data_IF_789694602796
#
_entry.id   IF_789694602796
#
_cell.length_a   1.000
_cell.length_b   1.000
_cell.length_c   1.000
_cell.angle_alpha   90.00
_cell.angle_beta   90.00
_cell.angle_gamma   90.00
#
_symmetry.space_group_name_H-M   'P 1'
#
loop_
_entity.id
_entity.type
_entity.pdbx_description
1 polymer ?
#
# COMPACT_ATOMS: atom_id res chain seq x y z
N UNK A 1 -28.44 2.00 26.19
CA UNK A 1 -27.98 2.65 27.01
C UNK A 1 -28.77 4.20 26.03
N UNK A 2 -29.08 4.60 25.28
CA UNK A 2 -29.38 5.83 24.96
C UNK A 2 -30.50 6.29 25.07
N UNK A 3 -31.45 4.93 24.55
CA UNK A 3 -32.80 4.90 25.53
C UNK A 3 -33.14 5.05 27.13
N UNK A 4 -32.20 4.27 27.95
CA UNK A 4 -32.21 4.48 29.37
C UNK A 4 -31.89 5.78 29.95
N UNK A 5 -31.19 6.55 28.93
CA UNK A 5 -30.25 7.74 29.44
C UNK A 5 -31.56 9.09 29.01
N UNK A 6 -32.29 8.88 27.86
CA UNK A 6 -33.40 9.46 27.52
C UNK A 6 -34.94 9.50 29.20
N UNK A 7 -34.86 8.03 29.18
CA UNK A 7 -36.28 7.52 30.18
C UNK A 7 -35.84 7.98 31.51
N UNK A 8 -34.56 8.44 32.04
CA UNK A 8 -34.21 8.85 32.95
C UNK A 8 -33.74 10.65 32.86
N UNK A 9 -33.75 11.29 31.79
CA UNK A 9 -34.02 12.44 31.91
C UNK A 9 -32.49 13.04 31.90
N UNK A 10 -31.40 12.01 31.59
CA UNK A 10 -30.24 12.62 31.44
C UNK A 10 -30.01 13.25 29.77
N UNK A 11 -28.86 13.98 29.29
CA UNK A 11 -28.61 14.25 28.15
C UNK A 11 -27.22 13.66 28.09
N UNK A 12 -27.45 12.44 26.99
CA UNK A 12 -26.37 11.64 26.85
C UNK A 12 -25.57 11.93 25.17
N UNK A 13 -24.71 13.06 25.72
CA UNK A 13 -23.64 13.05 24.18
C UNK A 13 -22.84 12.14 23.94
N UNK A 14 -23.31 11.06 23.16
CA UNK A 14 -22.21 9.71 23.27
C UNK A 14 -20.96 10.41 22.41
N UNK A 15 -20.82 11.68 21.76
CA UNK A 15 -19.50 11.91 21.43
C UNK A 15 -18.64 12.54 22.35
N UNK A 16 -19.03 12.93 23.55
CA UNK A 16 -18.11 13.07 24.90
C UNK A 16 -17.64 12.21 25.71
N UNK A 17 -17.82 11.01 25.49
CA UNK A 17 -17.68 10.06 26.39
C UNK A 17 -17.30 8.59 25.04
N UNK A 18 -15.72 9.07 24.82
CA UNK A 18 -15.03 8.28 23.72
C UNK A 18 -14.81 6.92 24.11
N UNK A 19 -14.46 6.70 24.87
CA UNK A 19 -14.78 4.84 25.53
C UNK A 19 -16.13 4.04 25.07
N UNK A 20 -17.43 4.91 25.87
CA UNK A 20 -17.89 4.07 25.13
C UNK A 20 -18.61 4.38 23.84
N UNK A 21 -18.33 5.35 23.37
CA UNK A 21 -18.65 5.28 21.72
C UNK A 21 -17.85 4.17 20.64
N UNK A 22 -16.33 3.99 21.20
CA UNK A 22 -15.76 3.25 20.40
C UNK A 22 -16.29 2.03 20.64
N UNK A 23 -16.45 1.13 22.11
CA UNK A 23 -17.38 0.41 22.72
C UNK A 23 -18.75 0.19 21.83
N UNK A 24 -19.82 0.93 21.84
CA UNK A 24 -20.77 0.73 21.07
C UNK A 24 -20.45 0.76 19.31
N UNK A 25 -19.52 1.38 18.72
CA UNK A 25 -18.79 0.82 17.33
C UNK A 25 -18.64 -0.43 17.35
N UNK A 26 -17.80 -0.84 17.94
CA UNK A 26 -17.10 -2.28 18.18
C UNK A 26 -18.40 -3.22 18.37
N UNK A 27 -19.39 -3.04 19.42
CA UNK A 27 -20.24 -3.86 19.39
C UNK A 27 -21.31 -3.89 17.95
N UNK A 28 -21.41 -2.61 17.35
CA UNK A 28 -22.28 -2.76 16.07
C UNK A 28 -21.52 -3.53 14.83
N UNK A 29 -20.11 -3.61 14.69
CA UNK A 29 -19.40 -4.32 13.70
C UNK A 29 -19.36 -5.61 14.25
N UNK A 30 -19.68 -6.22 15.22
CA UNK A 30 -19.69 -7.13 15.68
C UNK A 30 -21.04 -7.56 15.62
N UNK A 31 -22.05 -7.41 15.77
CA UNK A 31 -23.70 -8.08 16.28
C UNK A 31 -24.70 -6.87 15.47
N UNK A 32 -24.54 -6.14 14.69
CA UNK A 32 -24.80 -5.45 13.51
C UNK A 32 -24.82 -6.56 12.55
N UNK A 33 -26.20 -5.89 11.57
CA UNK A 33 -26.21 -6.52 10.53
C UNK A 33 -24.72 -6.74 9.64
N UNK A 34 -24.63 -7.85 9.09
CA UNK A 34 -23.37 -8.01 8.53
C UNK A 34 -23.07 -7.09 6.90
N UNK A 35 -21.83 -6.96 7.45
CA UNK A 35 -20.92 -6.36 6.31
C UNK A 35 -20.10 -7.09 5.58
N UNK A 36 -20.44 -6.76 4.35
CA UNK A 36 -19.49 -7.71 3.16
C UNK A 36 -18.09 -7.60 3.37
N UNK A 37 -18.29 -9.37 3.65
CA UNK A 37 -16.93 -9.36 4.04
C UNK A 37 -16.00 -9.03 2.82
N UNK A 38 -14.02 -8.59 2.94
CA UNK A 38 -13.82 -8.63 2.05
C UNK A 38 -12.75 -10.08 1.84
N UNK A 39 -12.55 -9.79 0.27
CA UNK A 39 -12.05 -11.04 -0.17
C UNK A 39 -10.71 -10.64 0.19
N UNK A 40 -9.51 -11.49 0.02
CA UNK A 40 -8.12 -11.19 -0.14
C UNK A 40 -8.04 -11.23 -1.80
N UNK A 41 -6.75 -10.37 -2.27
CA UNK A 41 -6.25 -10.03 -3.17
C UNK A 41 -5.60 -11.85 -3.58
N UNK A 42 -5.86 -12.65 -4.45
CA UNK A 42 -4.83 -13.99 -5.30
C UNK A 42 -4.03 -13.82 -6.36
N UNK A 43 -3.36 -14.59 -6.27
CA UNK A 43 -2.33 -14.53 -6.99
C UNK A 43 -3.37 -14.80 -9.08
N UNK A 44 -4.60 -14.76 -8.97
CA UNK A 44 -5.51 -15.18 -9.80
C UNK A 44 -5.93 -13.79 -10.27
N UNK A 45 -6.02 -12.51 -9.90
CA UNK A 45 -6.05 -11.18 -9.63
C UNK A 45 -4.77 -10.74 -10.09
N UNK A 46 -3.86 -11.22 -9.62
CA UNK A 46 -2.35 -10.95 -10.22
C UNK A 46 -2.31 -11.01 -11.54
N UNK A 47 -2.25 -12.54 -12.00
CA UNK A 47 -2.78 -13.04 -13.40
C UNK A 47 -3.58 -11.78 -14.49
N UNK A 48 -4.42 -11.75 -13.73
CA UNK A 48 -5.84 -10.48 -14.85
C UNK A 48 -5.03 -9.43 -14.67
N UNK A 49 -4.38 -8.99 -13.75
CA UNK A 49 -3.70 -7.59 -14.16
C UNK A 49 -3.04 -6.96 -15.14
N UNK A 50 -1.92 -8.45 -14.84
CA UNK A 50 -0.91 -8.66 -15.58
C UNK A 50 -1.41 -8.63 -17.23
N UNK A 51 -2.20 -9.24 -17.47
CA UNK A 51 -2.94 -9.63 -19.13
C UNK A 51 -3.24 -8.64 -19.15
N UNK A 52 -4.35 -7.38 -18.25
CA UNK A 52 -5.11 -6.50 -18.64
C UNK A 52 -3.84 -5.26 -19.38
N UNK A 53 -2.44 -5.14 -18.17
CA UNK A 53 -1.81 -4.06 -18.66
C UNK A 53 -0.65 -4.29 -19.60
N UNK A 54 -0.62 -5.49 -19.90
CA UNK A 54 0.02 -5.72 -20.93
C UNK A 54 -0.43 -6.55 -22.14
N UNK A 55 -1.54 -6.55 -22.42
CA UNK A 55 -2.57 -6.79 -23.60
C UNK A 55 -1.63 -6.19 -24.83
N UNK A 56 -1.34 -4.87 -24.81
CA UNK A 56 -0.87 -3.88 -25.90
C UNK A 56 0.71 -4.45 -26.32
N UNK A 57 0.99 -4.13 -27.57
CA UNK A 57 2.17 -4.58 -28.25
C UNK A 57 3.76 -3.90 -27.35
N UNK A 58 3.27 -3.20 -26.55
CA UNK A 58 4.36 -2.42 -25.75
C UNK A 58 3.78 -1.82 -24.54
N UNK A 59 4.29 -1.91 -23.63
CA UNK A 59 3.42 -1.66 -22.36
C UNK A 59 4.01 -0.14 -22.13
N UNK A 60 2.71 1.06 -21.77
CA UNK A 60 2.79 2.64 -21.54
C UNK A 60 4.00 1.80 -20.15
N UNK A 61 4.32 4.21 -20.02
CA UNK A 61 5.17 3.53 -19.05
C UNK A 61 3.98 3.89 -17.59
N UNK A 62 2.67 4.35 -17.90
CA UNK A 62 1.68 4.04 -16.74
C UNK A 62 1.14 2.58 -16.41
N UNK A 63 1.22 1.76 -17.80
CA UNK A 63 0.82 0.57 -17.20
C UNK A 63 1.90 -0.42 -16.49
N UNK A 64 3.12 0.12 -17.15
CA UNK A 64 4.18 -0.11 -15.92
C UNK A 64 4.70 0.25 -14.79
N UNK A 65 4.67 1.16 -14.56
CA UNK A 65 4.01 2.33 -13.28
C UNK A 65 3.05 1.12 -12.39
N UNK A 66 1.75 1.54 -12.71
CA UNK A 66 0.53 0.57 -11.83
C UNK A 66 0.84 -0.87 -12.02
N UNK A 67 2.01 -1.68 -12.80
CA UNK A 67 2.15 -3.03 -12.86
C UNK A 67 3.35 -3.34 -11.85
N UNK A 68 4.01 -2.19 -11.35
CA UNK A 68 5.19 -2.23 -10.66
C UNK A 68 4.30 -1.81 -9.16
N UNK A 69 3.49 -1.42 -9.20
CA UNK A 69 2.76 -0.20 -8.10
C UNK A 69 1.81 -1.74 -7.12
N UNK A 70 1.44 -2.54 -8.50
CA UNK A 70 0.28 -3.54 -7.71
C UNK A 70 1.37 -5.11 -7.17
N UNK A 71 2.74 -4.93 -7.72
CA UNK A 71 3.21 -6.27 -7.35
C UNK A 71 3.79 -5.96 -6.44
N UNK A 72 4.38 -4.68 -6.08
CA UNK A 72 4.84 -4.52 -4.81
C UNK A 72 4.10 -4.15 -3.46
N UNK A 73 2.68 -3.94 -4.23
CA UNK A 73 1.72 -3.75 -2.63
C UNK A 73 1.56 -5.41 -2.50
N UNK A 74 1.04 -6.21 -3.13
CA UNK A 74 1.21 -8.11 -3.07
C UNK A 74 2.34 -8.78 -2.37
N UNK A 75 3.65 -8.56 -3.03
CA UNK A 75 4.33 -9.48 -2.18
C UNK A 75 4.52 -8.84 -1.02
N UNK A 76 4.71 -7.32 -0.47
CA UNK A 76 4.97 -6.37 0.38
C UNK A 76 3.99 -6.04 1.25
N UNK A 77 2.46 -7.31 0.96
CA UNK A 77 1.34 -6.71 2.02
C UNK A 77 1.49 -5.11 2.18
N UNK A 78 1.78 -4.14 1.32
CA UNK A 78 1.64 -3.12 1.56
C UNK A 78 -0.08 -2.21 1.36
N UNK A 79 -0.14 -1.38 2.63
CA UNK A 79 -1.63 -1.09 2.31
C UNK A 79 -1.27 0.47 1.29
N UNK A 80 -2.60 0.66 0.46
CA UNK A 80 -2.27 1.38 -0.76
C UNK A 80 -1.76 2.63 0.09
N UNK A 81 -2.47 3.59 1.11
CA UNK A 81 -1.96 4.41 1.44
C UNK A 81 -0.32 4.88 1.71
N UNK A 82 0.23 3.61 2.11
CA UNK A 82 1.56 3.36 2.35
C UNK A 82 2.57 3.66 1.35
N UNK A 83 2.07 3.70 -0.31
CA UNK A 83 2.43 3.53 -1.49
C UNK A 83 1.61 4.86 -2.37
N UNK A 84 0.88 5.29 -2.33
CA UNK A 84 0.32 6.48 -2.86
C UNK A 84 -0.08 7.86 -1.68
N UNK A 85 -0.43 8.80 -2.73
CA UNK A 85 -0.63 10.67 -2.10
C UNK A 85 -1.85 10.87 -1.77
N UNK A 86 -2.17 10.68 -0.84
CA UNK A 86 -3.76 10.75 -0.62
C UNK A 86 -3.39 12.37 -0.75
N UNK A 87 -3.05 13.20 -1.03
CA UNK A 87 -2.61 14.82 -1.26
C UNK A 87 -1.07 15.00 -1.89
N UNK A 88 -1.05 16.20 -1.66
CA UNK A 88 0.06 16.80 -2.20
C UNK A 88 1.07 16.00 -1.62
N UNK A 89 2.46 15.91 -2.42
CA UNK A 89 3.30 15.06 -2.18
C UNK A 89 4.42 16.00 -1.26
N UNK A 90 4.63 14.85 -0.45
CA UNK A 90 5.94 15.49 0.70
C UNK A 90 7.05 14.22 0.84
N UNK A 91 8.65 14.19 0.42
CA UNK A 91 9.27 13.50 0.43
C UNK A 91 9.44 12.62 2.00
N UNK A 92 8.81 13.67 3.49
CA UNK A 92 9.15 12.88 4.64
C UNK A 92 8.00 12.08 4.64
N UNK A 93 6.71 11.74 4.69
CA UNK A 93 5.71 10.87 4.25
C UNK A 93 5.30 10.07 3.91
N UNK A 94 5.95 10.09 2.30
CA UNK A 94 5.18 10.04 0.99
C UNK A 94 6.49 8.98 0.38
N UNK A 95 6.37 8.06 0.13
CA UNK A 95 7.13 6.93 -0.58
C UNK A 95 7.80 7.53 -1.60
N UNK A 96 9.38 7.43 -1.44
CA UNK A 96 9.71 8.36 -2.70
C UNK A 96 11.14 6.79 -3.53
N UNK A 97 11.84 7.84 -4.63
CA UNK A 97 12.72 6.48 -4.94
C UNK A 97 13.57 6.04 -4.26
N UNK A 98 14.21 7.26 -3.44
CA UNK A 98 15.36 7.01 -2.17
C UNK A 98 15.20 6.00 -1.53
N UNK A 99 13.64 5.30 -1.30
CA UNK A 99 13.55 4.50 -0.23
C UNK A 99 13.68 2.73 -0.82
N UNK A 100 14.10 3.07 -1.90
CA UNK A 100 14.35 1.62 -2.77
C UNK A 100 16.06 1.40 -2.49
N UNK A 101 15.90 -0.03 -2.54
CA UNK A 101 17.30 -0.40 -2.24
C UNK A 101 17.70 -1.89 -3.13
N UNK A 102 18.55 -2.24 -3.82
CA UNK A 102 18.49 -3.09 -4.40
C UNK A 102 19.48 -3.78 -4.33
N UNK A 103 19.63 -5.59 -3.66
CA UNK A 103 20.65 -6.04 -3.43
C UNK A 103 21.10 -7.40 -4.21
N UNK A 104 22.10 -7.58 -5.17
CA UNK A 104 22.44 -8.58 -5.41
C UNK A 104 23.71 -9.59 -5.00
N UNK A 105 23.62 -10.63 -4.37
CA UNK A 105 24.56 -11.60 -4.04
C UNK A 105 24.31 -11.23 -2.45
N UNK A 106 24.07 -12.12 -1.57
CA UNK A 106 24.89 -12.73 -0.12
C UNK A 106 26.05 -13.48 -0.37
N UNK A 107 27.17 -13.87 -0.15
CA UNK A 107 28.16 -14.91 -0.44
C UNK A 107 27.59 -16.08 -0.10
N UNK A 108 27.49 -16.88 -0.82
CA UNK A 108 27.14 -18.60 -1.28
C UNK A 108 25.33 -18.33 -2.03
N UNK A 109 24.72 -17.59 -2.22
CA UNK A 109 23.44 -17.57 -2.78
C UNK A 109 23.13 -16.16 -3.63
N UNK A 110 22.74 -16.54 -4.82
CA UNK A 110 22.56 -15.71 -6.10
C UNK A 110 21.01 -15.27 -5.32
N UNK A 111 20.64 -14.69 -4.43
CA UNK A 111 19.20 -14.26 -4.30
C UNK A 111 19.82 -12.46 -4.44
N UNK A 112 18.44 -12.21 -5.56
CA UNK A 112 18.35 -10.90 -5.29
C UNK A 112 17.03 -10.38 -5.06
N UNK A 113 17.09 -9.40 -4.35
CA UNK A 113 16.31 -8.71 -3.28
C UNK A 113 16.14 -7.06 -3.43
N UNK A 114 14.68 -6.51 -2.64
CA UNK A 114 14.63 -5.72 -2.88
C UNK A 114 14.55 -5.09 -1.26
N UNK A 115 15.04 -4.03 -0.97
CA UNK A 115 14.76 -3.51 0.83
C UNK A 115 13.53 -1.98 0.37
N UNK A 116 12.19 -1.99 0.88
CA UNK A 116 11.60 -1.01 0.71
C UNK A 116 11.25 -0.09 2.27
N UNK A 117 11.53 0.85 2.99
CA UNK A 117 12.17 1.89 3.51
C UNK A 117 10.39 2.52 3.81
N UNK A 118 9.37 2.04 4.16
CA UNK A 118 7.97 2.60 4.67
C UNK A 118 8.44 3.27 5.35
N UNK A 119 8.01 5.02 5.32
CA UNK A 119 8.42 6.55 6.33
C UNK A 119 7.19 6.15 7.75
N UNK A 120 6.03 6.27 7.02
CA UNK A 120 4.57 6.89 7.60
C UNK A 120 3.75 5.40 7.34
N UNK A 121 3.08 4.88 8.48
CA UNK A 121 2.00 3.75 7.96
C UNK A 121 1.03 4.10 9.36
N UNK A 122 -0.47 4.05 9.17
CA UNK A 122 -1.60 4.37 9.71
C UNK A 122 -1.90 3.80 11.01
N UNK A 123 -1.05 2.62 11.35
CA UNK A 123 -1.32 1.55 12.18
C UNK A 123 -0.28 2.15 13.25
N UNK A 124 0.93 2.75 12.55
CA UNK A 124 2.31 3.41 13.55
C UNK A 124 1.71 4.90 14.54
N UNK A 125 1.37 4.67 15.27
CA UNK A 125 0.98 6.05 15.90
C UNK A 125 2.23 6.60 16.40
N UNK A 126 3.79 6.14 16.52
CA UNK A 126 4.95 6.52 16.45
C UNK A 126 5.76 6.70 15.69
N UNK A 127 5.17 6.66 14.07
CA UNK A 127 5.95 7.07 13.14
C UNK A 127 7.39 6.25 13.11
N UNK A 128 7.71 5.05 13.45
CA UNK A 128 9.03 4.06 13.60
C UNK A 128 9.09 3.51 12.10
N UNK A 129 9.78 4.48 10.94
CA UNK A 129 9.79 3.67 9.57
C UNK A 129 10.02 2.33 9.49
N UNK A 130 9.68 1.49 9.04
CA UNK A 130 9.56 0.25 8.74
C UNK A 130 10.54 0.13 7.59
N UNK A 131 11.06 -1.54 7.69
CA UNK A 131 11.81 -1.14 6.46
C UNK A 131 11.24 -3.02 6.09
N UNK A 132 10.67 -2.89 4.82
CA UNK A 132 10.40 -4.42 4.36
C UNK A 132 11.63 -5.31 3.02
N UNK A 133 11.40 -6.52 3.51
CA UNK A 133 12.41 -6.81 2.24
C UNK A 133 11.63 -7.94 1.31
N UNK A 134 11.27 -7.97 -0.14
CA UNK A 134 10.79 -7.92 -1.17
C UNK A 134 11.85 -9.15 -2.03
N UNK A 135 11.55 -10.31 -1.91
CA UNK A 135 12.63 -11.27 -2.86
C UNK A 135 12.09 -11.63 -4.44
N UNK A 136 12.78 -11.54 -4.86
CA UNK A 136 12.83 -12.03 -6.21
C UNK A 136 12.26 -13.21 -6.33
N UNK A 137 11.85 -13.53 -7.81
CA UNK A 137 11.51 -14.81 -7.67
C UNK A 137 11.94 -14.81 -9.58
N UNK A 138 11.69 -16.50 -9.84
CA UNK A 138 12.20 -16.90 -11.38
C UNK A 138 10.56 -16.36 -12.58
N UNK A 139 9.69 -16.08 -12.15
CA UNK A 139 8.47 -15.90 -12.96
C UNK A 139 8.27 -15.04 -12.94
N UNK A 140 6.97 -14.64 -14.00
CA UNK A 140 6.63 -13.34 -15.30
C UNK A 140 6.13 -12.16 -14.38
N UNK A 141 5.63 -12.81 -13.10
CA UNK A 141 5.16 -11.61 -11.59
C UNK A 141 6.38 -11.48 -10.79
N UNK A 142 7.29 -11.03 -11.32
CA UNK A 142 8.29 -11.13 -10.22
C UNK A 142 8.57 -9.67 -9.73
N UNK A 143 8.10 -8.92 -8.81
CA UNK A 143 8.30 -7.44 -8.03
C UNK A 143 9.42 -7.30 -8.24
N UNK A 144 10.52 -8.10 -8.20
CA UNK A 144 11.75 -6.61 -8.01
C UNK A 144 11.88 -6.68 -9.44
N UNK A 145 11.59 -7.69 -10.45
CA UNK A 145 11.81 -7.49 -11.61
C UNK A 145 10.76 -6.32 -12.58
N UNK A 146 9.68 -6.12 -12.15
CA UNK A 146 8.46 -5.78 -12.36
C UNK A 146 9.05 -3.99 -11.60
N UNK A 147 9.02 -3.32 -10.57
CA UNK A 147 9.53 -2.32 -9.93
C UNK A 147 11.21 -1.77 -11.24
N UNK A 148 12.28 -2.69 -11.70
CA UNK A 148 13.31 -2.48 -12.31
C UNK A 148 13.36 -2.06 -13.53
N UNK A 149 12.24 -2.57 -14.10
CA UNK A 149 11.24 -2.11 -15.25
C UNK A 149 10.88 -1.04 -14.90
N UNK A 150 10.09 -1.00 -14.50
CA UNK A 150 9.65 0.79 -14.48
C UNK A 150 10.61 1.64 -14.11
N UNK A 151 11.78 1.64 -13.13
CA UNK A 151 12.07 2.13 -12.56
C UNK A 151 13.31 2.63 -13.77
N UNK A 152 14.00 2.22 -14.68
CA UNK A 152 14.55 1.82 -16.23
C UNK A 152 14.09 2.62 -17.44
N UNK A 153 12.59 3.06 -16.81
CA UNK A 153 12.05 4.56 -18.05
C UNK A 153 12.28 5.63 -16.77
N UNK A 154 12.52 6.01 -16.14
CA UNK A 154 12.20 6.60 -15.38
C UNK A 154 13.29 7.70 -15.13
N UNK A 155 14.14 8.45 -15.15
CA UNK A 155 15.23 9.61 -15.24
C UNK A 155 16.14 9.02 -13.49
N UNK A 156 17.15 8.84 -14.06
CA UNK A 156 18.15 8.33 -12.76
C UNK A 156 17.59 8.93 -12.04
N UNK A 157 17.97 10.43 -11.64
CA UNK A 157 18.11 11.44 -10.80
C UNK A 157 16.68 12.36 -10.40
N UNK A 158 15.98 11.52 -10.83
CA UNK A 158 14.67 11.84 -10.00
C UNK A 158 14.20 11.76 -8.68
N UNK A 159 14.30 12.66 -7.58
CA UNK A 159 13.92 13.02 -6.01
C UNK A 159 12.41 13.07 -5.93
N UNK A 160 11.70 12.10 -6.52
CA UNK A 160 10.19 12.28 -6.64
C UNK A 160 9.46 10.80 -6.14
N UNK A 161 8.39 10.91 -5.94
CA UNK A 161 7.39 9.79 -5.52
C UNK A 161 8.17 8.60 -6.21
N UNK A 162 7.92 7.50 -5.39
CA UNK A 162 8.01 6.10 -6.23
C UNK A 162 7.28 6.22 -7.21
N UNK A 163 5.95 6.12 -7.09
CA UNK A 163 5.31 5.91 -8.29
C UNK A 163 4.52 7.21 -8.94
N UNK A 164 5.44 7.39 -9.91
CA UNK A 164 4.74 8.96 -10.57
C UNK A 164 3.93 8.36 -12.05
N UNK A 165 2.77 8.92 -12.37
CA UNK A 165 2.12 9.00 -13.73
C UNK A 165 3.01 9.59 -14.91
N UNK A 166 2.90 9.45 -15.92
CA UNK A 166 3.74 10.46 -17.14
C UNK A 166 3.66 11.72 -17.45
N UNK A 167 2.22 12.41 -16.65
CA UNK A 167 1.82 13.59 -16.39
C UNK A 167 2.62 14.09 -15.31
N UNK A 168 3.27 13.63 -14.48
CA UNK A 168 4.28 14.18 -13.12
C UNK A 168 3.61 14.21 -12.17
N UNK A 169 2.02 13.16 -12.07
CA UNK A 169 0.91 13.17 -10.49
C UNK A 169 1.61 12.14 -10.10
N UNK A 170 1.79 11.94 -8.77
CA UNK A 170 1.88 11.09 -7.63
C UNK A 170 0.60 10.18 -7.88
N UNK A 171 1.35 8.73 -7.92
CA UNK A 171 0.12 7.28 -7.58
C UNK A 171 -0.84 8.09 -6.63
#
# INVERSE_FOLDING_TARGET
>A
VRHMHLVNGYDLQITKFQRLHYILRGIKRVKGVSTRTRLPITLDHLKLFHRILHSRTSPTHDGTMIWAAISIAFFGFLRIGEMTCSGPYNSSTNLCRSDVSFHNKKRGYNEVFLQLRIKASKTDPFRASATITIGSNSGIYCPVRALQTYLSRAPTDYAGPLFCYSNGVPL
#
